data_IF_309587868333
#
_entry.id   IF_309587868333
#
_cell.length_a   1.000
_cell.length_b   1.000
_cell.length_c   1.000
_cell.angle_alpha   90.00
_cell.angle_beta   90.00
_cell.angle_gamma   90.00
#
_symmetry.space_group_name_H-M   'P 1'
#
loop_
_entity.id
_entity.type
_entity.pdbx_description
1 polymer ?
#
# COMPACT_ATOMS: atom_id res chain seq x y z
N UNK A 1 -40.93 -24.47 16.96
CA UNK A 1 -39.13 -24.95 16.65
C UNK A 1 -38.60 -24.31 15.45
N UNK A 2 -39.49 -23.65 14.73
CA UNK A 2 -38.75 -22.66 13.59
C UNK A 2 -37.87 -21.26 14.24
N UNK A 3 -38.43 -20.19 15.35
CA UNK A 3 -38.21 -19.72 15.09
C UNK A 3 -36.61 -19.47 16.06
N UNK A 4 -36.58 -21.13 16.71
CA UNK A 4 -34.88 -21.27 17.15
C UNK A 4 -34.66 -21.24 16.58
N UNK A 5 -34.04 -21.78 15.03
CA UNK A 5 -33.39 -21.99 13.66
C UNK A 5 -32.84 -20.81 13.67
N UNK A 6 -34.14 -19.59 13.05
CA UNK A 6 -33.53 -18.84 13.01
C UNK A 6 -32.57 -17.84 13.82
N UNK A 7 -32.53 -17.95 15.14
CA UNK A 7 -32.04 -17.13 15.83
C UNK A 7 -30.66 -17.66 15.74
N UNK A 8 -30.51 -19.03 15.81
CA UNK A 8 -28.75 -19.40 15.53
C UNK A 8 -28.15 -19.29 14.32
N UNK A 9 -28.72 -19.20 13.48
CA UNK A 9 -28.49 -18.49 12.12
C UNK A 9 -28.22 -16.87 11.91
N UNK A 10 -29.65 -16.52 12.69
CA UNK A 10 -29.11 -14.75 12.92
C UNK A 10 -27.54 -14.22 13.86
N UNK A 11 -27.40 -15.08 14.99
CA UNK A 11 -26.14 -15.02 15.86
C UNK A 11 -25.29 -15.39 15.06
N UNK A 12 -24.40 -16.32 14.41
CA UNK A 12 -23.72 -16.48 13.12
C UNK A 12 -23.19 -15.51 12.37
N UNK A 13 -24.51 -14.89 11.75
CA UNK A 13 -24.22 -14.09 10.70
C UNK A 13 -23.72 -12.57 11.06
N UNK A 14 -24.14 -12.34 12.09
CA UNK A 14 -24.06 -11.19 12.70
C UNK A 14 -22.42 -10.88 13.11
N UNK A 15 -21.82 -12.25 13.61
CA UNK A 15 -20.74 -12.52 13.87
C UNK A 15 -19.18 -12.50 12.77
N UNK A 16 -20.12 -13.23 11.70
CA UNK A 16 -19.32 -13.31 10.43
C UNK A 16 -19.61 -11.54 9.93
N UNK A 17 -20.73 -11.11 10.08
CA UNK A 17 -20.86 -9.46 9.70
C UNK A 17 -19.38 -8.67 10.02
N UNK A 18 -19.64 -8.94 11.82
CA UNK A 18 -18.36 -8.00 12.39
C UNK A 18 -17.42 -7.97 12.13
N UNK A 19 -16.69 -9.47 11.57
CA UNK A 19 -15.55 -10.09 11.70
C UNK A 19 -15.39 -9.34 10.04
N UNK A 20 -16.10 -9.37 9.33
CA UNK A 20 -16.10 -8.83 7.81
C UNK A 20 -15.48 -7.16 8.15
N UNK A 21 -16.36 -6.87 8.91
CA UNK A 21 -16.79 -4.82 8.90
C UNK A 21 -14.93 -4.58 9.77
N UNK A 22 -14.32 -5.71 10.54
CA UNK A 22 -13.10 -5.44 10.83
C UNK A 22 -12.04 -6.02 9.95
N UNK A 23 -12.32 -6.80 9.27
CA UNK A 23 -10.98 -6.81 8.10
C UNK A 23 -11.14 -6.32 7.22
N UNK A 24 -12.27 -5.65 6.86
CA UNK A 24 -12.66 -4.19 5.72
C UNK A 24 -11.80 -3.07 6.35
N UNK A 25 -12.32 -3.00 7.43
CA UNK A 25 -11.78 -1.57 8.65
C UNK A 25 -10.27 -1.63 8.36
N UNK A 26 -9.53 -2.96 9.19
CA UNK A 26 -8.04 -3.33 8.73
C UNK A 26 -7.27 -2.97 7.58
N UNK A 27 -8.01 -3.43 6.49
CA UNK A 27 -7.66 -3.17 5.21
C UNK A 27 -7.39 -1.88 4.76
N UNK A 28 -8.33 -1.27 4.70
CA UNK A 28 -8.88 0.16 4.45
C UNK A 28 -7.95 1.51 5.49
N UNK A 29 -8.12 0.59 6.46
CA UNK A 29 -6.66 1.49 7.51
C UNK A 29 -5.48 1.63 7.20
N UNK A 30 -5.03 0.59 7.22
CA UNK A 30 -3.33 1.00 6.37
C UNK A 30 -2.94 1.24 4.84
N UNK A 31 -4.26 1.17 4.15
CA UNK A 31 -4.01 2.08 2.88
C UNK A 31 -2.74 1.43 2.14
N UNK A 32 -2.32 0.23 2.68
CA UNK A 32 -1.44 -1.06 1.56
C UNK A 32 -1.89 -1.14 0.33
N UNK A 33 -2.16 -0.64 0.04
CA UNK A 33 -2.60 -1.05 -1.57
C UNK A 33 -1.74 0.60 -2.18
N UNK A 34 -2.14 1.60 -1.62
CA UNK A 34 -1.32 3.00 -2.19
C UNK A 34 0.38 3.00 -1.51
N UNK A 35 0.16 2.40 -0.30
CA UNK A 35 2.05 2.54 0.11
C UNK A 35 2.39 1.34 -1.23
N UNK A 36 2.22 0.44 -1.30
CA UNK A 36 2.77 -0.93 -1.81
C UNK A 36 2.84 0.07 -3.35
N UNK A 37 2.11 0.60 -3.97
CA UNK A 37 1.80 1.48 -5.16
C UNK A 37 3.14 2.16 -5.62
N UNK A 38 2.99 3.06 -4.45
CA UNK A 38 4.00 3.78 -4.10
C UNK A 38 5.76 3.23 -4.15
N UNK A 39 5.55 2.54 -3.31
CA UNK A 39 6.95 1.53 -3.32
C UNK A 39 7.48 0.73 -4.76
N UNK A 40 6.68 0.67 -5.54
CA UNK A 40 6.71 0.04 -6.55
C UNK A 40 7.12 1.16 -7.78
N UNK A 41 6.72 2.15 -7.51
CA UNK A 41 6.80 3.45 -8.40
C UNK A 41 8.27 4.05 -8.06
N UNK A 42 8.76 3.97 -7.09
CA UNK A 42 9.81 4.70 -5.94
C UNK A 42 10.96 3.37 -6.80
N UNK A 43 10.45 2.15 -6.53
CA UNK A 43 11.50 1.70 -7.24
C UNK A 43 12.42 1.11 -8.79
N UNK A 44 11.16 1.04 -9.30
CA UNK A 44 11.39 1.32 -10.51
C UNK A 44 12.12 2.79 -11.10
N UNK A 45 12.10 3.92 -10.31
CA UNK A 45 12.67 5.19 -10.67
C UNK A 45 14.00 4.54 -10.86
N UNK A 46 14.19 4.58 -9.34
CA UNK A 46 15.83 4.13 -8.86
C UNK A 46 16.20 3.42 -9.89
N UNK A 47 16.03 2.57 -10.06
CA UNK A 47 15.95 1.26 -10.77
C UNK A 47 16.66 1.33 -12.48
N UNK A 48 15.99 2.06 -12.80
CA UNK A 48 15.67 2.83 -14.33
C UNK A 48 17.25 3.89 -14.07
N UNK A 49 17.35 4.88 -12.97
CA UNK A 49 18.19 5.62 -12.99
C UNK A 49 20.18 4.38 -12.88
N UNK A 50 19.64 4.41 -12.35
CA UNK A 50 21.08 3.00 -11.80
C UNK A 50 21.21 2.07 -13.44
N UNK A 51 20.70 1.41 -13.83
CA UNK A 51 20.68 0.94 -14.94
C UNK A 51 21.41 2.23 -16.22
N UNK A 52 20.65 3.00 -16.03
CA UNK A 52 21.48 4.54 -17.22
C UNK A 52 22.75 4.88 -16.45
N UNK A 53 23.05 4.43 -15.45
CA UNK A 53 24.59 5.14 -14.97
C UNK A 53 25.22 4.21 -15.26
N UNK A 54 25.38 3.02 -14.97
CA UNK A 54 25.56 1.27 -15.80
C UNK A 54 25.97 1.46 -17.07
N UNK A 55 24.74 2.13 -17.74
CA UNK A 55 25.16 1.57 -19.34
C UNK A 55 24.95 2.84 -20.37
N UNK A 56 25.11 4.04 -19.76
CA UNK A 56 25.19 5.25 -20.53
C UNK A 56 26.77 5.92 -20.15
N UNK A 57 27.44 5.87 -20.86
CA UNK A 57 29.21 6.74 -20.34
C UNK A 57 28.06 8.32 -20.19
N UNK A 58 28.73 8.97 -19.05
CA UNK A 58 28.63 10.06 -18.84
C UNK A 58 27.55 10.43 -18.14
N UNK A 59 26.86 9.42 -17.61
CA UNK A 59 25.86 9.49 -16.46
C UNK A 59 26.87 9.53 -15.09
N UNK A 60 26.47 10.84 -14.42
CA UNK A 60 27.22 10.90 -13.30
C UNK A 60 26.77 10.45 -11.86
N UNK A 61 26.95 10.03 -11.21
CA UNK A 61 26.42 9.37 -10.17
C UNK A 61 25.33 10.70 -9.12
N UNK A 62 25.50 11.91 -9.24
CA UNK A 62 24.17 12.45 -8.59
C UNK A 62 23.03 12.35 -9.55
N UNK A 63 23.01 11.89 -10.58
CA UNK A 63 21.38 10.97 -11.26
C UNK A 63 20.98 9.76 -10.71
N UNK A 64 21.87 9.55 -9.84
CA UNK A 64 21.39 7.72 -9.05
C UNK A 64 21.12 8.32 -7.67
N UNK A 65 21.76 9.06 -6.99
CA UNK A 65 21.79 10.27 -5.79
C UNK A 65 20.60 11.17 -5.94
N UNK A 66 19.93 11.87 -7.15
CA UNK A 66 18.78 12.24 -6.96
C UNK A 66 17.37 11.68 -7.45
N UNK A 67 17.59 10.35 -7.80
CA UNK A 67 16.52 9.42 -7.71
C UNK A 67 16.12 8.80 -6.62
N UNK A 68 17.57 8.35 -6.18
CA UNK A 68 17.36 8.14 -4.74
C UNK A 68 16.61 9.04 -3.57
N UNK A 69 16.67 10.40 -3.83
CA UNK A 69 15.86 11.46 -2.93
C UNK A 69 14.61 11.49 -3.28
N UNK A 70 14.27 11.43 -4.55
CA UNK A 70 12.61 11.18 -4.97
C UNK A 70 12.32 10.29 -5.21
N UNK A 71 13.21 9.04 -4.90
CA UNK A 71 12.22 8.17 -4.22
C UNK A 71 11.36 7.84 -2.85
N UNK A 72 12.80 8.24 -2.36
CA UNK A 72 12.38 8.66 -0.76
C UNK A 72 11.27 9.36 -0.14
N UNK A 73 10.84 10.73 -1.20
CA UNK A 73 10.00 11.63 -1.54
C UNK A 73 8.65 10.84 -1.94
N UNK A 74 8.49 10.00 -2.66
CA UNK A 74 7.43 9.43 -3.36
C UNK A 74 7.05 8.28 -2.01
N UNK A 75 7.78 7.53 -1.40
CA UNK A 75 7.74 6.53 -0.08
C UNK A 75 6.96 6.94 1.14
N UNK A 76 8.09 8.43 1.13
CA UNK A 76 7.88 9.22 2.39
C UNK A 76 6.63 10.25 2.58
N UNK A 77 5.80 10.40 1.18
CA UNK A 77 4.70 11.45 0.74
C UNK A 77 3.62 10.42 1.36
N UNK A 78 3.63 10.57 2.43
CA UNK A 78 2.18 9.98 3.36
C UNK A 78 1.29 11.59 3.80
N UNK A 79 0.77 12.38 2.17
CA UNK A 79 0.31 13.17 2.62
C UNK A 79 -1.10 12.68 4.07
N UNK A 80 -1.23 12.92 5.23
CA UNK A 80 -2.22 12.60 6.19
C UNK A 80 -2.94 13.67 5.61
N UNK A 81 -3.90 13.24 5.00
CA UNK A 81 -4.82 14.13 4.89
C UNK A 81 -5.75 14.01 5.63
N UNK A 82 -6.07 15.35 6.20
CA UNK A 82 -6.89 15.71 7.51
C UNK A 82 -8.33 14.90 6.96
N UNK A 83 -9.25 13.97 8.00
CA UNK A 83 -10.12 13.42 7.87
C UNK A 83 -11.32 14.24 7.21
#
# INVERSE_FOLDING_TARGET
>A
MAAKINSFESEQIEWLAFLAAVSVGVLNGFDIGSKANRMRRAWRKLNAAVLRYEGIPGQGIENVIKAYEEGEMIIGDVKEEPK
#
